data_IF_358175739592
#
_entry.id   IF_358175739592
#
_cell.length_a   1.000
_cell.length_b   1.000
_cell.length_c   1.000
_cell.angle_alpha   90.00
_cell.angle_beta   90.00
_cell.angle_gamma   90.00
#
_symmetry.space_group_name_H-M   'P 1'
#
loop_
_entity.id
_entity.type
_entity.pdbx_description
1 polymer ?
#
# COMPACT_ATOMS: atom_id res chain seq x y z
N UNK A 1 6.83 7.67 7.70
CA UNK A 1 5.82 7.34 8.73
C UNK A 1 4.65 7.37 7.61
N UNK A 2 3.52 6.64 8.56
CA UNK A 2 2.30 6.01 7.66
C UNK A 2 1.42 7.03 8.69
N UNK A 3 0.27 8.38 8.21
CA UNK A 3 -0.12 9.15 8.46
C UNK A 3 -1.68 8.54 9.09
N UNK A 4 -1.82 8.11 7.68
CA UNK A 4 -3.34 7.41 7.51
C UNK A 4 -3.76 6.05 6.55
N UNK A 5 -4.92 5.39 6.94
CA UNK A 5 -5.11 4.32 5.91
C UNK A 5 -6.49 4.31 5.51
N UNK A 6 -6.90 4.51 4.05
CA UNK A 6 -8.44 4.46 4.22
C UNK A 6 -8.79 2.93 2.84
N UNK A 7 -9.84 3.02 3.13
CA UNK A 7 -10.45 1.62 2.84
C UNK A 7 -11.92 2.75 2.23
N UNK A 8 -11.91 2.67 0.73
CA UNK A 8 -12.83 2.81 -0.47
C UNK A 8 -13.24 2.14 -0.70
N UNK A 9 -14.88 1.87 -0.67
CA UNK A 9 -15.53 1.09 -1.83
C UNK A 9 -16.82 1.37 -2.58
N UNK A 10 -16.92 1.31 -3.69
CA UNK A 10 -17.84 1.40 -4.60
C UNK A 10 -18.93 0.77 -5.82
N UNK A 11 -19.88 1.12 -6.37
CA UNK A 11 -20.54 0.13 -7.43
C UNK A 11 -19.63 0.62 -8.21
N UNK A 12 -18.84 -0.70 -8.90
CA UNK A 12 -17.82 -0.05 -10.31
C UNK A 12 -19.07 -0.14 -11.18
N UNK A 13 -18.14 1.22 -12.71
CA UNK A 13 -19.07 1.30 -13.21
C UNK A 13 -18.64 1.16 -14.81
N UNK A 14 -17.52 -0.25 -14.57
CA UNK A 14 -17.39 -0.89 -16.19
C UNK A 14 -16.72 -2.05 -15.36
N UNK A 15 -16.09 -2.76 -16.13
CA UNK A 15 -15.29 -4.01 -15.92
C UNK A 15 -14.06 -3.99 -15.32
N UNK A 16 -13.42 -2.89 -15.42
CA UNK A 16 -11.90 -2.14 -15.56
C UNK A 16 -11.96 -1.41 -13.87
N UNK A 17 -13.29 -1.40 -14.18
CA UNK A 17 -12.96 -0.57 -12.46
C UNK A 17 -13.57 -1.12 -10.97
N UNK A 18 -12.48 -0.60 -10.02
CA UNK A 18 -12.03 -1.04 -8.83
C UNK A 18 -13.11 -1.07 -8.21
N UNK A 19 -13.75 -2.28 -7.28
CA UNK A 19 -14.77 -2.40 -6.33
C UNK A 19 -14.30 -1.80 -4.56
N UNK A 20 -12.73 -1.83 -4.53
CA UNK A 20 -12.20 -2.26 -3.61
C UNK A 20 -11.27 -1.08 -3.41
N UNK A 21 -10.82 -0.22 -3.08
CA UNK A 21 -9.57 0.69 -2.94
C UNK A 21 -8.71 1.26 -1.78
N UNK A 22 -7.21 0.78 -1.64
CA UNK A 22 -6.47 0.99 -0.12
C UNK A 22 -5.59 2.11 -0.45
N UNK A 23 -5.89 2.89 0.20
CA UNK A 23 -5.12 3.98 0.16
C UNK A 23 -4.12 4.28 2.09
N UNK A 24 -2.98 4.42 1.51
CA UNK A 24 -2.01 5.00 2.66
C UNK A 24 -1.79 5.98 2.48
N UNK A 25 -2.01 7.11 3.45
CA UNK A 25 -1.25 8.98 3.31
C UNK A 25 0.37 8.24 4.50
N UNK A 26 1.08 8.83 3.50
CA UNK A 26 2.42 9.07 3.99
C UNK A 26 2.91 10.51 4.37
N UNK A 27 3.55 10.96 5.45
CA UNK A 27 3.82 12.23 5.36
C UNK A 27 4.93 13.38 4.65
N UNK A 28 5.54 12.20 3.97
CA UNK A 28 6.43 12.55 2.90
C UNK A 28 6.73 11.48 2.18
N UNK A 29 7.43 11.71 0.55
CA UNK A 29 8.31 10.96 -0.25
C UNK A 29 9.15 10.09 0.64
N UNK A 30 10.22 10.70 1.57
CA UNK A 30 11.14 10.25 2.31
C UNK A 30 10.67 8.74 3.04
N UNK A 31 9.17 8.70 3.37
CA UNK A 31 8.87 7.72 3.85
C UNK A 31 9.05 6.54 2.94
N UNK A 32 8.98 6.64 1.57
CA UNK A 32 9.58 5.41 0.68
C UNK A 32 10.72 4.83 0.57
N UNK A 33 11.67 5.47 0.91
CA UNK A 33 12.46 4.97 0.82
C UNK A 33 13.03 3.55 1.74
N UNK A 34 13.93 2.18 1.06
CA UNK A 34 14.34 2.17 1.76
C UNK A 34 15.12 2.24 3.59
N UNK A 35 14.55 1.14 4.07
CA UNK A 35 15.26 1.34 5.50
C UNK A 35 15.62 -0.22 6.11
N UNK A 36 16.76 -0.06 5.66
CA UNK A 36 17.11 -1.89 7.27
C UNK A 36 16.18 -1.82 7.82
N UNK A 37 16.34 -1.01 8.86
CA UNK A 37 15.90 -1.16 10.52
C UNK A 37 14.11 -0.97 10.01
N UNK A 38 13.36 -0.97 9.33
CA UNK A 38 11.68 -1.37 8.62
C UNK A 38 11.75 -2.71 7.82
N UNK A 39 12.94 -2.98 6.94
CA UNK A 39 12.70 -3.99 6.26
C UNK A 39 12.83 -5.47 7.74
N UNK A 40 13.83 -5.25 8.78
CA UNK A 40 13.82 -5.93 9.54
C UNK A 40 12.30 -6.10 10.97
N UNK A 41 12.27 -5.39 11.13
CA UNK A 41 10.91 -4.78 11.67
C UNK A 41 9.33 -5.66 11.15
N UNK A 42 9.59 -5.51 9.55
CA UNK A 42 8.57 -5.73 8.59
C UNK A 42 8.86 -7.55 8.46
N UNK A 43 10.18 -7.84 8.62
CA UNK A 43 10.49 -9.49 8.40
C UNK A 43 10.05 -10.20 9.86
N UNK A 44 10.18 -9.47 11.00
CA UNK A 44 9.83 -9.69 12.40
C UNK A 44 8.48 -10.00 12.12
N UNK A 45 7.58 -9.20 11.72
CA UNK A 45 6.39 -9.32 12.08
C UNK A 45 6.19 -10.36 11.24
N UNK A 46 5.82 -10.54 9.79
CA UNK A 46 5.70 -11.66 8.90
C UNK A 46 6.37 -12.68 9.63
N UNK A 47 7.21 -13.09 9.73
CA UNK A 47 7.68 -14.52 10.69
C UNK A 47 6.75 -14.91 11.86
N UNK A 48 5.97 -13.44 12.60
CA UNK A 48 5.14 -13.89 13.90
C UNK A 48 3.83 -14.33 13.34
N UNK A 49 3.30 -13.57 12.03
CA UNK A 49 1.96 -13.49 11.66
C UNK A 49 2.07 -15.31 10.80
N UNK A 50 2.92 -15.79 10.08
CA UNK A 50 3.52 -16.68 9.07
C UNK A 50 3.72 -17.78 10.12
N UNK A 51 4.27 -17.74 11.16
CA UNK A 51 4.65 -18.83 12.25
C UNK A 51 5.98 -19.50 11.64
N UNK A 52 6.26 -19.02 10.32
CA UNK A 52 7.57 -19.45 9.78
C UNK A 52 9.03 -18.35 9.44
N UNK A 53 9.84 -18.09 9.58
CA UNK A 53 11.04 -17.31 9.03
C UNK A 53 11.58 -17.67 7.28
N UNK A 54 10.76 -18.70 6.67
CA UNK A 54 10.75 -18.85 5.60
C UNK A 54 9.83 -18.17 4.25
N UNK A 55 10.51 -17.15 3.78
CA UNK A 55 9.88 -16.31 2.63
C UNK A 55 9.36 -17.11 1.50
N UNK A 56 9.41 -18.06 1.46
CA UNK A 56 8.85 -19.12 0.05
C UNK A 56 7.99 -19.61 0.96
N UNK A 57 7.87 -20.53 1.98
CA UNK A 57 6.40 -20.67 2.44
C UNK A 57 5.78 -19.65 3.04
N UNK A 58 6.37 -18.26 3.12
CA UNK A 58 4.99 -17.12 3.41
C UNK A 58 4.54 -17.08 2.28
N UNK A 59 5.52 -16.86 1.55
CA UNK A 59 4.61 -16.83 -0.48
C UNK A 59 3.87 -18.00 -0.67
N UNK A 60 3.60 -18.61 -0.76
CA UNK A 60 2.69 -20.12 -0.85
C UNK A 60 1.74 -19.94 0.01
N UNK A 61 1.66 -20.02 1.48
CA UNK A 61 0.57 -19.28 1.91
C UNK A 61 -0.47 -18.66 2.07
N UNK A 62 0.23 -17.18 1.23
CA UNK A 62 -0.52 -16.10 1.05
C UNK A 62 -1.11 -16.09 -0.68
N UNK A 63 -0.42 -17.36 -1.57
CA UNK A 63 -0.84 -17.50 -3.13
C UNK A 63 -2.22 -17.68 -3.53
N UNK A 64 -2.78 -18.28 -2.64
CA UNK A 64 -4.26 -18.46 -2.92
C UNK A 64 -5.10 -17.10 -2.77
N UNK A 65 -5.08 -16.13 -2.03
CA UNK A 65 -5.25 -14.65 -1.69
C UNK A 65 -5.17 -13.74 -3.05
N UNK A 66 -3.84 -14.16 -3.94
CA UNK A 66 -4.47 -13.52 -4.93
C UNK A 66 -5.06 -13.97 -6.38
N UNK A 67 -5.70 -15.38 -6.17
CA UNK A 67 -7.16 -15.59 -6.58
C UNK A 67 -8.30 -15.31 -6.57
N UNK A 68 -8.51 -14.59 -5.29
CA UNK A 68 -9.86 -13.86 -4.90
C UNK A 68 -9.93 -12.77 -5.55
N UNK A 69 -8.88 -12.01 -6.10
CA UNK A 69 -8.85 -10.39 -6.35
C UNK A 69 -8.42 -10.20 -7.44
N UNK A 70 -8.76 -9.40 -8.40
CA UNK A 70 -7.89 -8.94 -9.92
C UNK A 70 -7.23 -7.55 -9.29
N UNK A 71 -6.05 -7.55 -9.43
CA UNK A 71 -5.49 -6.62 -9.22
C UNK A 71 -5.80 -4.93 -10.40
N UNK A 72 -6.27 -3.95 -9.85
CA UNK A 72 -7.01 -3.60 -11.39
C UNK A 72 -5.52 -2.09 -11.55
N UNK A 73 -5.33 -1.34 -11.21
CA UNK A 73 -4.19 -0.73 -10.59
C UNK A 73 -3.52 -0.14 -9.46
N UNK A 74 -2.71 0.20 -9.36
CA UNK A 74 -1.65 1.08 -8.44
C UNK A 74 -0.97 2.32 -8.62
N UNK A 75 -1.42 3.74 -8.00
CA UNK A 75 -0.89 4.59 -8.31
C UNK A 75 -0.27 5.76 -7.28
N UNK A 76 0.44 5.88 -7.34
CA UNK A 76 1.33 7.05 -6.43
C UNK A 76 0.66 8.63 -6.48
N UNK A 77 -0.36 9.08 -5.67
CA UNK A 77 -0.52 10.84 -5.77
C UNK A 77 0.30 11.45 -4.76
N UNK A 78 0.62 12.47 -5.14
CA UNK A 78 1.64 13.75 -4.37
C UNK A 78 0.23 14.85 -4.31
N UNK A 79 0.48 15.40 -3.15
CA UNK A 79 -0.35 16.48 -3.25
C UNK A 79 0.39 17.48 -3.62
N UNK A 80 0.09 18.56 -4.35
CA UNK A 80 0.85 19.45 -4.86
C UNK A 80 0.19 21.08 -4.16
N UNK A 81 0.92 21.70 -3.44
CA UNK A 81 0.55 22.88 -2.71
C UNK A 81 1.21 24.37 -3.51
N UNK A 82 0.19 24.50 -4.50
CA UNK A 82 0.52 26.29 -5.50
C UNK A 82 1.01 27.33 -4.61
N UNK A 83 2.01 27.70 -4.56
CA UNK A 83 1.85 29.28 -3.57
C UNK A 83 1.06 30.34 -4.42
N UNK A 84 0.58 31.01 -3.46
CA UNK A 84 -0.31 32.36 -3.80
C UNK A 84 0.59 33.13 -5.06
N UNK A 85 -0.56 33.36 -6.11
CA UNK A 85 0.74 34.19 -7.01
C UNK A 85 0.45 35.74 -6.38
N UNK A 86 1.78 36.68 -6.54
CA UNK A 86 1.88 37.52 -6.11
C UNK A 86 0.92 38.59 -6.54
N UNK A 87 0.35 39.42 -5.32
CA UNK A 87 -0.57 40.49 -5.75
C UNK A 87 -0.02 41.38 -6.36
N UNK A 88 -0.43 42.31 -7.35
CA UNK A 88 0.61 43.48 -8.12
C UNK A 88 -0.03 44.66 -7.52
#
# INVERSE_FOLDING_TARGET
MVLDNKVFVKTPSNPQDWDIAFATLYKNMAALDYSAEIDKKNKAISEKHYKTADEDKQRDMIKPRFQWRTLVGSDLVREVTLKPMPMK
#
